data_IF_943932669496
#
_entry.id   IF_943932669496
#
_cell.length_a   1.000
_cell.length_b   1.000
_cell.length_c   1.000
_cell.angle_alpha   90.00
_cell.angle_beta   90.00
_cell.angle_gamma   90.00
#
_symmetry.space_group_name_H-M   'P 1'
#
loop_
_entity.id
_entity.type
_entity.pdbx_description
1 polymer ?
#
# COMPACT_ATOMS: atom_id res chain seq x y z
N UNK A 1 -24.29 12.56 12.78
CA UNK A 1 -23.71 11.18 11.40
C UNK A 1 -22.97 9.92 12.73
N UNK A 2 -23.26 9.22 12.20
CA UNK A 2 -21.93 8.03 12.89
C UNK A 2 -20.77 8.07 12.77
N UNK A 3 -20.04 7.92 14.08
CA UNK A 3 -18.64 7.86 14.18
C UNK A 3 -18.34 6.56 12.75
N UNK A 4 -18.87 5.43 12.68
CA UNK A 4 -18.44 4.53 11.90
C UNK A 4 -18.76 4.55 10.37
N UNK A 5 -19.88 5.01 10.02
CA UNK A 5 -20.12 5.58 8.87
C UNK A 5 -19.13 7.18 8.29
N UNK A 6 -18.73 7.97 9.39
CA UNK A 6 -17.58 8.91 9.00
C UNK A 6 -16.12 8.24 8.68
N UNK A 7 -15.93 6.93 9.50
CA UNK A 7 -14.85 6.54 9.38
C UNK A 7 -14.85 5.60 7.69
N UNK A 8 -15.99 4.40 7.33
CA UNK A 8 -16.16 3.77 6.17
C UNK A 8 -16.10 5.11 4.84
N UNK A 9 -16.77 6.30 4.90
CA UNK A 9 -16.00 7.99 4.42
C UNK A 9 -14.86 7.91 4.07
N UNK A 10 -14.43 8.19 5.02
CA UNK A 10 -12.70 8.61 4.74
C UNK A 10 -12.28 7.57 4.27
N UNK A 11 -12.48 6.13 4.38
CA UNK A 11 -11.88 4.82 4.13
C UNK A 11 -11.79 4.67 2.38
N UNK A 12 -13.35 5.19 1.96
CA UNK A 12 -13.39 5.25 0.96
C UNK A 12 -12.58 6.37 -0.39
N UNK A 13 -12.55 7.67 0.41
CA UNK A 13 -12.16 8.38 -0.45
C UNK A 13 -10.92 8.36 -0.14
N UNK A 14 -9.80 8.06 1.06
CA UNK A 14 -8.26 8.01 0.88
C UNK A 14 -8.32 6.50 -0.39
N UNK A 15 -8.63 5.46 -0.15
CA UNK A 15 -8.80 4.51 -0.74
C UNK A 15 -8.76 5.08 -2.32
N UNK A 16 -9.94 5.48 -2.94
CA UNK A 16 -10.21 6.22 -4.15
C UNK A 16 -9.13 7.55 -4.37
N UNK A 17 -8.52 8.19 -3.52
CA UNK A 17 -7.59 8.96 -3.67
C UNK A 17 -6.56 8.14 -4.10
N UNK A 18 -5.71 7.03 -3.63
CA UNK A 18 -4.44 6.27 -3.66
C UNK A 18 -4.51 5.88 -4.82
N UNK A 19 -5.79 4.92 -5.22
CA UNK A 19 -5.74 4.29 -6.53
C UNK A 19 -5.55 5.81 -7.76
N UNK A 20 -6.20 6.47 -7.51
CA UNK A 20 -6.20 7.65 -8.53
C UNK A 20 -4.57 8.19 -8.74
N UNK A 21 -4.09 8.44 -7.22
CA UNK A 21 -2.14 9.01 -7.37
C UNK A 21 -1.87 7.64 -8.04
N UNK A 22 -2.21 6.51 -8.09
CA UNK A 22 -0.92 5.71 -8.25
C UNK A 22 -0.70 5.53 -9.77
N UNK A 23 -2.25 5.87 -10.36
CA UNK A 23 -2.78 5.72 -11.99
C UNK A 23 -2.17 6.74 -12.68
N UNK A 24 -2.10 8.11 -11.90
CA UNK A 24 -1.72 9.21 -12.62
C UNK A 24 -0.02 8.93 -13.45
N UNK A 25 0.33 8.63 -14.26
CA UNK A 25 1.43 8.14 -14.89
C UNK A 25 2.60 9.41 -14.67
N UNK A 26 3.17 9.57 -13.81
CA UNK A 26 4.50 9.94 -13.67
C UNK A 26 5.17 11.24 -14.96
N UNK A 27 4.72 10.87 -16.18
CA UNK A 27 4.71 11.90 -17.13
C UNK A 27 4.02 12.53 -17.91
N UNK A 28 2.66 12.89 -17.83
CA UNK A 28 1.84 13.16 -18.42
C UNK A 28 0.43 14.24 -17.84
N UNK A 29 0.53 14.29 -16.58
CA UNK A 29 -0.95 14.74 -15.78
C UNK A 29 -0.94 15.86 -14.57
N UNK A 30 -0.39 17.00 -15.10
CA UNK A 30 -0.18 17.88 -13.92
C UNK A 30 -1.28 18.20 -13.48
N UNK A 31 -2.64 18.59 -14.61
CA UNK A 31 -4.18 18.31 -14.08
C UNK A 31 -4.74 18.11 -13.48
N UNK A 32 -4.44 16.62 -13.40
CA UNK A 32 -4.98 15.14 -12.84
C UNK A 32 -4.23 15.43 -11.06
N UNK A 33 -3.12 15.66 -11.09
CA UNK A 33 -2.22 15.61 -10.18
C UNK A 33 -2.90 16.90 -8.81
N UNK A 34 -2.93 18.09 -9.70
CA UNK A 34 -3.82 19.21 -9.00
C UNK A 34 -5.27 19.01 -8.50
N UNK A 35 -6.25 18.39 -9.33
CA UNK A 35 -7.21 17.99 -9.16
C UNK A 35 -7.77 16.89 -7.99
N UNK A 36 -6.38 15.89 -7.60
CA UNK A 36 -6.37 15.16 -6.51
C UNK A 36 -5.91 15.90 -5.37
N UNK A 37 -4.78 16.79 -5.38
CA UNK A 37 -4.29 17.84 -4.62
C UNK A 37 -5.77 18.86 -3.92
N UNK A 38 -6.50 19.12 -4.79
CA UNK A 38 -7.78 19.86 -4.22
C UNK A 38 -8.81 19.34 -3.47
N UNK A 39 -8.85 17.97 -3.10
CA UNK A 39 -9.25 16.77 -2.36
C UNK A 39 -8.81 16.72 -1.26
N UNK A 40 -7.31 16.75 -1.00
CA UNK A 40 -6.47 16.77 0.49
C UNK A 40 -7.42 17.43 1.66
N UNK A 41 -8.06 18.74 1.29
CA UNK A 41 -8.67 19.34 2.60
C UNK A 41 -10.18 19.04 3.30
N UNK A 42 -10.78 18.11 1.82
CA UNK A 42 -12.05 17.71 2.14
C UNK A 42 -11.68 16.29 2.83
N UNK A 43 -10.44 15.13 2.90
CA UNK A 43 -10.55 14.13 3.05
C UNK A 43 -10.04 14.25 5.09
N UNK A 44 -8.84 15.55 5.13
CA UNK A 44 -8.41 16.04 6.44
C UNK A 44 -9.44 16.65 6.84
N UNK A 45 -10.64 17.13 6.34
CA UNK A 45 -12.22 17.58 7.01
C UNK A 45 -12.51 16.52 7.69
N UNK A 46 -12.94 15.38 7.13
CA UNK A 46 -13.36 14.20 7.60
C UNK A 46 -12.41 13.71 8.64
N UNK A 47 -11.47 13.09 8.42
CA UNK A 47 -10.63 12.83 9.34
C UNK A 47 -10.77 13.48 10.74
N UNK A 48 -10.74 15.14 10.46
CA UNK A 48 -11.15 15.50 11.85
C UNK A 48 -12.57 15.79 12.66
N UNK A 49 -13.22 15.86 12.05
CA UNK A 49 -14.43 15.51 12.22
C UNK A 49 -14.50 13.92 12.83
N UNK A 50 -14.07 13.16 12.30
CA UNK A 50 -14.39 11.65 12.99
C UNK A 50 -12.79 11.30 14.27
N UNK A 51 -12.11 11.81 14.24
CA UNK A 51 -11.16 12.51 15.62
C UNK A 51 -12.04 13.08 16.65
N UNK A 52 -12.68 14.14 16.44
CA UNK A 52 -13.39 14.97 17.55
C UNK A 52 -14.53 14.03 18.06
N UNK A 53 -14.91 13.13 17.55
CA UNK A 53 -16.03 11.80 17.46
C UNK A 53 -15.60 10.48 19.07
N UNK A 54 -14.26 10.56 18.19
CA UNK A 54 -13.39 9.71 18.89
C UNK A 54 -13.24 10.23 20.53
N UNK A 55 -12.72 11.24 20.44
CA UNK A 55 -12.34 12.03 21.96
C UNK A 55 -13.45 12.56 22.65
N UNK A 56 -15.06 12.38 21.93
CA UNK A 56 -16.03 12.73 23.06
C UNK A 56 -16.19 11.24 23.29
N UNK A 57 -16.34 10.25 22.03
CA UNK A 57 -16.78 8.71 22.91
C UNK A 57 -15.30 8.71 24.27
N UNK A 58 -14.12 8.58 23.93
CA UNK A 58 -13.24 8.78 25.08
C UNK A 58 -13.39 9.28 26.28
N UNK A 59 -14.12 10.67 26.62
CA UNK A 59 -14.60 11.26 27.27
C UNK A 59 -15.78 10.70 27.74
N UNK A 60 -16.66 9.66 27.03
CA UNK A 60 -18.27 9.25 27.87
C UNK A 60 -17.44 8.03 28.53
N UNK A 61 -16.11 7.19 27.80
CA UNK A 61 -15.88 6.23 28.90
C UNK A 61 -15.34 6.61 30.20
N UNK A 62 -14.26 7.55 30.26
CA UNK A 62 -13.22 7.72 31.24
C UNK A 62 -14.49 8.85 32.17
N UNK A 63 -16.07 9.06 31.87
CA UNK A 63 -16.77 9.65 32.62
C UNK A 63 -17.96 8.29 33.29
N UNK A 64 -17.73 7.37 33.08
CA UNK A 64 -18.37 6.00 32.89
C UNK A 64 -20.29 6.27 32.57
N UNK A 65 -19.81 6.70 31.51
CA UNK A 65 -21.27 7.08 31.09
C UNK A 65 -21.70 6.21 29.73
N UNK A 66 -20.89 5.52 29.53
CA UNK A 66 -20.52 4.61 28.18
C UNK A 66 -21.21 3.48 28.48
N UNK A 67 -21.97 2.28 27.92
CA UNK A 67 -21.96 0.54 28.20
C UNK A 67 -20.91 0.23 28.90
N UNK A 68 -21.63 -0.79 29.25
CA UNK A 68 -20.05 -2.05 29.99
C UNK A 68 -19.13 -2.08 28.80
N UNK A 69 -18.10 -2.07 29.11
CA UNK A 69 -16.85 -2.79 28.23
C UNK A 69 -16.67 -1.92 26.98
N UNK A 70 -17.46 -0.50 26.79
CA UNK A 70 -17.03 0.20 25.83
C UNK A 70 -15.57 0.76 25.84
N UNK A 71 -15.24 0.19 24.74
CA UNK A 71 -13.73 0.65 23.97
C UNK A 71 -14.09 1.93 23.16
N UNK A 72 -12.89 3.03 23.32
CA UNK A 72 -13.00 4.33 22.46
C UNK A 72 -12.15 4.02 21.08
N UNK A 73 -12.92 4.12 20.27
CA UNK A 73 -11.60 3.92 19.10
C UNK A 73 -10.67 4.80 19.18
N UNK A 74 -10.00 4.58 18.13
CA UNK A 74 -8.28 5.08 17.78
C UNK A 74 -8.55 6.31 17.16
N UNK A 75 -8.19 7.29 17.25
CA UNK A 75 -7.83 8.50 16.59
C UNK A 75 -6.93 8.50 15.27
N UNK A 76 -7.41 9.03 14.44
CA UNK A 76 -6.32 8.65 12.49
C UNK A 76 -5.35 9.90 13.12
N UNK A 77 -3.82 9.97 12.81
CA UNK A 77 -2.91 10.93 13.19
C UNK A 77 -3.32 11.39 10.96
N UNK A 78 -3.17 12.61 11.56
CA UNK A 78 -3.41 13.62 10.45
C UNK A 78 -2.11 13.99 9.65
N UNK A 79 -1.27 14.01 10.32
CA UNK A 79 -0.14 14.29 9.63
C UNK A 79 0.77 12.94 8.20
N UNK A 80 -0.03 11.65 8.63
CA UNK A 80 0.53 10.60 7.97
C UNK A 80 -0.79 9.91 7.15
N UNK A 81 -2.18 10.87 6.92
CA UNK A 81 -2.98 10.04 6.63
C UNK A 81 -2.88 9.70 5.12
N UNK A 82 -2.13 10.64 4.17
CA UNK A 82 -1.78 10.17 2.93
C UNK A 82 -0.64 9.39 3.18
N UNK A 83 0.20 8.75 3.89
CA UNK A 83 0.63 7.66 3.47
C UNK A 83 0.49 6.41 4.01
N UNK A 84 -0.97 6.13 3.45
CA UNK A 84 -1.61 5.16 4.23
C UNK A 84 -0.90 3.59 4.12
N UNK A 85 -0.24 3.22 5.34
CA UNK A 85 0.35 1.83 4.89
C UNK A 85 -0.83 0.54 5.96
N UNK A 86 -1.10 -0.94 5.57
CA UNK A 86 -1.35 -1.78 6.18
C UNK A 86 -1.67 -1.80 7.38
N UNK A 87 -0.86 -1.21 8.06
CA UNK A 87 -0.96 -1.87 9.45
C UNK A 87 -1.82 -0.20 10.32
N UNK A 88 -2.12 0.92 9.50
CA UNK A 88 -2.63 2.05 10.02
C UNK A 88 -4.46 1.68 10.54
N UNK A 89 -4.44 2.36 11.75
CA UNK A 89 -5.46 2.66 12.69
C UNK A 89 -7.10 2.86 11.50
N UNK A 90 -6.83 3.55 10.66
CA UNK A 90 -7.98 3.61 9.56
C UNK A 90 -8.40 1.75 9.18
N UNK A 91 -7.67 1.13 8.86
CA UNK A 91 -8.09 -0.19 8.80
C UNK A 91 -8.75 -1.10 10.16
N UNK A 92 -8.92 -0.24 11.53
CA UNK A 92 -9.21 -1.04 12.21
C UNK A 92 -10.85 -0.66 12.90
N UNK A 93 -11.37 -1.51 12.55
CA UNK A 93 -12.54 -0.96 13.53
C UNK A 93 -13.41 -1.45 15.04
N UNK A 94 -12.14 -1.30 15.66
CA UNK A 94 -12.50 -1.52 17.24
C UNK A 94 -13.33 -0.31 17.84
N UNK A 95 -14.10 -0.40 18.76
CA UNK A 95 -14.84 0.35 19.49
C UNK A 95 -16.10 1.04 18.46
N UNK A 96 -16.23 0.55 17.31
CA UNK A 96 -16.60 1.27 15.52
C UNK A 96 -18.12 0.03 15.66
N UNK A 97 -18.12 -1.18 16.00
CA UNK A 97 -19.05 -2.40 15.90
C UNK A 97 -19.96 -2.03 16.58
N UNK A 98 -21.83 -1.64 15.85
CA UNK A 98 -22.53 -2.21 17.22
C UNK A 98 -23.04 -3.32 17.04
N UNK A 99 -22.78 -4.53 16.71
CA UNK A 99 -22.86 -5.67 17.10
C UNK A 99 -22.59 -5.97 18.54
N UNK A 100 -23.09 -5.75 19.86
CA UNK A 100 -22.17 -5.37 20.81
C UNK A 100 -22.29 -6.97 21.49
N UNK A 101 -21.47 -8.02 20.73
CA UNK A 101 -21.61 -9.57 21.13
C UNK A 101 -19.98 -10.14 21.46
N UNK A 102 -18.88 -9.25 20.88
CA UNK A 102 -18.04 -9.59 21.53
C UNK A 102 -17.09 -9.33 22.91
N UNK A 103 -17.95 -9.55 23.85
CA UNK A 103 -17.90 -10.32 24.97
C UNK A 103 -16.07 -10.34 25.43
N UNK A 104 -16.24 -11.60 24.81
CA UNK A 104 -14.44 -11.94 24.23
C UNK A 104 -13.83 -11.67 22.75
N UNK A 105 -13.03 -10.62 22.63
CA UNK A 105 -12.43 -10.88 21.44
C UNK A 105 -11.90 -11.43 20.68
N UNK A 106 -11.46 -11.83 19.70
CA UNK A 106 -10.27 -12.71 19.16
C UNK A 106 -9.08 -12.40 19.56
N UNK A 107 -8.02 -13.16 20.20
CA UNK A 107 -6.10 -12.70 20.38
C UNK A 107 -6.07 -12.37 19.03
N UNK A 108 -6.21 -12.47 18.34
CA UNK A 108 -5.60 -11.94 16.81
C UNK A 108 -6.10 -10.30 16.91
N UNK A 109 -7.04 -9.82 17.59
CA UNK A 109 -7.94 -8.63 17.68
C UNK A 109 -6.95 -7.92 19.09
N UNK A 110 -6.80 -8.31 20.05
CA UNK A 110 -6.73 -7.24 21.17
C UNK A 110 -5.16 -8.23 21.85
N UNK A 111 -4.43 -9.07 21.11
CA UNK A 111 -3.44 -9.15 22.03
C UNK A 111 -2.17 -9.13 20.98
N UNK A 112 -1.48 -8.35 21.18
CA UNK A 112 -0.32 -7.46 20.61
C UNK A 112 0.92 -8.58 20.32
N UNK A 113 0.97 -9.64 21.08
CA UNK A 113 2.30 -10.87 20.95
C UNK A 113 1.61 -11.53 19.61
N UNK A 114 0.86 -11.58 19.40
CA UNK A 114 -0.69 -12.55 18.77
C UNK A 114 -0.65 -11.73 17.49
N UNK A 115 -0.68 -10.75 17.63
CA UNK A 115 -0.37 -10.11 16.15
C UNK A 115 1.07 -9.62 15.41
N UNK A 116 1.91 -9.07 16.54
CA UNK A 116 3.27 -9.25 15.78
C UNK A 116 3.78 -10.55 15.57
N UNK A 117 3.13 -11.77 16.52
CA UNK A 117 3.59 -13.13 15.78
C UNK A 117 2.91 -13.43 14.20
N UNK A 118 1.88 -13.26 14.06
CA UNK A 118 1.29 -13.03 13.04
C UNK A 118 1.75 -12.18 12.16
N UNK A 119 2.12 -11.13 11.75
CA UNK A 119 3.16 -9.90 11.10
C UNK A 119 4.29 -10.73 10.68
N UNK A 120 5.06 -11.20 11.47
CA UNK A 120 6.24 -11.86 11.69
C UNK A 120 6.16 -13.36 10.55
N UNK A 121 5.29 -14.17 10.44
CA UNK A 121 5.16 -15.07 10.06
C UNK A 121 4.54 -14.73 8.78
N UNK A 122 3.71 -13.70 8.07
CA UNK A 122 3.46 -13.10 7.19
C UNK A 122 4.54 -12.28 6.38
N UNK A 123 5.42 -11.69 6.99
CA UNK A 123 6.61 -11.09 6.59
C UNK A 123 7.34 -12.29 6.43
N UNK A 124 8.19 -13.00 6.69
CA UNK A 124 9.03 -13.90 6.38
C UNK A 124 8.40 -14.83 5.34
N UNK A 125 6.87 -15.22 5.32
CA UNK A 125 6.45 -16.07 3.49
C UNK A 125 6.65 -14.82 2.42
N UNK A 126 6.22 -13.57 2.75
CA UNK A 126 6.70 -12.69 1.85
C UNK A 126 8.20 -12.36 1.27
N UNK A 127 9.27 -12.74 2.16
CA UNK A 127 10.68 -12.46 2.25
C UNK A 127 10.74 -13.99 1.10
N UNK A 128 10.20 -15.24 1.49
CA UNK A 128 10.54 -16.50 0.81
C UNK A 128 10.01 -15.70 -0.87
N UNK A 129 8.70 -15.59 -0.87
CA UNK A 129 7.97 -15.00 -2.30
C UNK A 129 9.34 -14.22 -3.27
N UNK A 130 9.68 -13.11 -2.45
CA UNK A 130 10.33 -12.09 -3.12
C UNK A 130 12.04 -13.20 -3.32
N UNK A 131 12.00 -13.56 -2.81
CA UNK A 131 13.31 -14.33 -3.02
C UNK A 131 13.48 -15.71 -4.37
N UNK A 132 11.83 -16.18 -4.56
CA UNK A 132 11.79 -16.94 -5.07
C UNK A 132 11.56 -15.81 -6.64
N UNK A 133 10.90 -15.40 -6.49
CA UNK A 133 10.69 -13.83 -8.23
C UNK A 133 12.34 -13.64 -8.41
N UNK A 134 12.91 -12.85 -7.24
CA UNK A 134 14.61 -12.62 -7.68
C UNK A 134 15.21 -13.40 -8.58
N UNK A 135 15.56 -14.40 -7.99
CA UNK A 135 15.94 -15.77 -8.43
C UNK A 135 15.14 -16.00 -10.08
N UNK A 136 13.91 -16.09 -10.05
CA UNK A 136 13.47 -15.50 -11.35
C UNK A 136 13.89 -14.76 -12.69
N UNK A 137 13.88 -13.74 -11.52
CA UNK A 137 14.25 -12.45 -12.57
C UNK A 137 15.90 -12.53 -12.82
N UNK A 138 16.43 -13.08 -12.22
CA UNK A 138 17.92 -12.80 -12.20
C UNK A 138 18.56 -14.13 -13.45
N UNK A 139 17.39 -14.75 -13.24
CA UNK A 139 17.74 -16.41 -14.68
C UNK A 139 17.20 -15.35 -15.91
N UNK A 140 15.97 -14.96 -16.14
CA UNK A 140 15.48 -13.94 -16.75
C UNK A 140 16.53 -13.00 -17.57
N UNK A 141 16.93 -12.75 -17.52
CA UNK A 141 18.41 -11.40 -17.00
C UNK A 141 19.24 -11.86 -17.79
N UNK A 142 19.72 -13.14 -17.11
CA UNK A 142 20.64 -13.94 -17.66
C UNK A 142 20.48 -14.37 -18.93
N UNK A 143 19.68 -15.22 -18.99
CA UNK A 143 18.98 -15.63 -20.67
C UNK A 143 19.48 -14.62 -21.82
N UNK A 144 18.24 -13.54 -21.54
CA UNK A 144 18.20 -12.63 -22.21
C UNK A 144 19.83 -11.78 -22.65
N UNK A 145 20.46 -11.51 -21.98
CA UNK A 145 21.94 -11.25 -21.54
C UNK A 145 22.31 -12.18 -23.01
N UNK A 146 22.77 -12.89 -22.40
CA UNK A 146 23.55 -14.00 -23.10
C UNK A 146 22.67 -14.19 -24.67
N UNK A 147 21.44 -14.50 -25.06
CA UNK A 147 20.84 -13.99 -26.37
C UNK A 147 20.87 -12.89 -27.52
N UNK A 148 21.33 -11.62 -26.53
CA UNK A 148 21.59 -10.25 -27.09
C UNK A 148 23.22 -10.82 -27.43
N UNK A 149 24.00 -11.48 -26.35
CA UNK A 149 25.34 -11.04 -26.58
C UNK A 149 25.91 -12.22 -27.78
N UNK A 150 25.21 -13.06 -27.83
CA UNK A 150 25.26 -14.38 -29.06
C UNK A 150 24.39 -13.33 -30.95
N UNK A 151 23.24 -12.53 -30.35
CA UNK A 151 22.97 -11.66 -32.00
C UNK A 151 24.19 -10.34 -31.85
N UNK A 152 24.62 -9.61 -31.29
CA UNK A 152 25.76 -8.64 -31.53
C UNK A 152 26.90 -9.48 -31.80
N UNK A 153 27.44 -10.50 -31.07
CA UNK A 153 28.66 -11.77 -32.11
C UNK A 153 28.60 -11.91 -33.41
N UNK A 154 27.63 -12.59 -33.50
CA UNK A 154 26.84 -12.95 -34.92
C UNK A 154 26.87 -11.95 -35.97
N UNK A 155 26.71 -10.44 -35.59
CA UNK A 155 26.46 -9.93 -36.64
C UNK A 155 28.16 -9.19 -36.55
N UNK A 156 28.89 -9.19 -35.64
CA UNK A 156 30.43 -8.81 -35.66
C UNK A 156 31.10 -9.69 -36.89
N UNK A 157 30.57 -11.10 -36.49
CA UNK A 157 31.01 -11.86 -37.80
C UNK A 157 30.95 -11.58 -39.23
N UNK A 158 28.98 -11.52 -38.82
CA UNK A 158 28.83 -11.33 -40.42
C UNK A 158 29.52 -9.94 -41.09
N UNK A 159 30.10 -8.98 -40.27
CA UNK A 159 30.22 -7.86 -40.89
C UNK A 159 31.87 -8.22 -41.18
N UNK A 160 32.79 -8.87 -40.10
CA UNK A 160 34.01 -9.13 -40.58
C UNK A 160 34.50 -10.14 -41.65
N UNK A 161 33.12 -11.04 -41.96
CA UNK A 161 33.29 -11.70 -43.59
C UNK A 161 33.19 -11.28 -44.34
N UNK A 162 32.06 -9.81 -44.06
CA UNK A 162 31.41 -9.39 -45.52
C UNK A 162 33.19 -8.47 -45.91
N UNK A 163 33.68 -7.82 -44.73
CA UNK A 163 34.71 -7.03 -45.35
C UNK A 163 35.30 -7.76 -45.92
N UNK A 164 36.17 -8.92 -45.65
CA UNK A 164 37.23 -9.84 -46.18
C UNK A 164 36.74 -10.06 -47.91
N UNK A 165 35.31 -10.47 -47.99
CA UNK A 165 35.10 -11.31 -49.25
C UNK A 165 35.50 -9.74 -50.01
N UNK A 166 34.83 -8.34 -49.81
CA UNK A 166 35.50 -7.09 -50.98
C UNK A 166 36.76 -6.88 -51.07
N UNK A 167 38.01 -7.62 -49.54
CA UNK A 167 39.19 -7.04 -50.48
C UNK A 167 39.67 -8.35 -51.08
N UNK A 168 38.91 -9.44 -51.59
CA UNK A 168 39.28 -10.43 -52.20
C UNK A 168 38.85 -10.57 -53.88
N UNK A 169 37.60 -8.96 -54.14
CA UNK A 169 37.16 -8.97 -55.50
C UNK A 169 37.78 -7.50 -55.91
N UNK A 170 38.45 -7.09 -55.39
CA UNK A 170 39.49 -6.10 -55.44
C UNK A 170 41.21 -5.82 -56.05
N UNK A 171 41.23 -7.23 -56.85
CA UNK A 171 42.54 -7.79 -57.11
C UNK A 171 42.56 -8.08 -58.51
#
# INVERSE_FOLDING_TARGET
>A
MNAHALKVRLWNRLTSWKFEQCFVDRKVCTQTEDAVKRRDPGIQALARQYNILCHKMEELVRLKRAPRNAIAPQPIPLKELFDLDVDDVIWQDVGLDASGDIENPPAWLTNEDVKSGIKGILLRDRCDEELRRLKHECIALYHWLSEEWQVVNACIEAATNLGRCSDIVSV
#
